data_IF_026180756794
#
_entry.id   IF_026180756794
#
_cell.length_a   1.000
_cell.length_b   1.000
_cell.length_c   1.000
_cell.angle_alpha   90.00
_cell.angle_beta   90.00
_cell.angle_gamma   90.00
#
_symmetry.space_group_name_H-M   'P 1'
#
loop_
_entity.id
_entity.type
_entity.pdbx_description
1 polymer ?
#
# COMPACT_ATOMS: atom_id res chain seq x y z
N UNK A 1 49.38 39.75 28.84
CA UNK A 1 47.76 39.58 28.83
C UNK A 1 47.49 37.94 28.61
N UNK A 2 46.85 37.91 30.13
CA UNK A 2 46.13 36.08 30.06
C UNK A 2 44.76 37.06 29.65
N UNK A 3 44.48 35.76 28.89
CA UNK A 3 42.84 35.22 28.85
C UNK A 3 42.75 34.09 28.97
N UNK A 4 42.17 33.97 30.10
CA UNK A 4 41.04 32.49 30.29
C UNK A 4 39.90 33.05 29.13
N UNK A 5 39.65 32.13 28.90
CA UNK A 5 38.28 31.84 27.99
C UNK A 5 37.55 30.58 27.54
N UNK A 6 36.18 30.21 28.90
CA UNK A 6 35.56 29.24 28.51
C UNK A 6 35.91 27.64 27.87
N UNK A 7 35.92 26.98 29.07
CA UNK A 7 34.91 25.65 28.55
C UNK A 7 33.38 25.48 27.57
N UNK A 8 33.65 25.06 26.44
CA UNK A 8 32.08 24.67 26.17
C UNK A 8 32.06 23.24 26.38
N UNK A 9 30.71 23.45 27.34
CA UNK A 9 30.23 22.20 27.10
C UNK A 9 29.80 21.77 26.25
N UNK A 10 30.36 20.74 25.32
CA UNK A 10 30.44 19.69 24.73
C UNK A 10 29.05 19.03 24.88
N UNK A 11 27.78 19.28 25.04
CA UNK A 11 26.84 18.52 25.88
C UNK A 11 26.56 17.05 24.39
N UNK A 12 26.93 15.85 25.17
CA UNK A 12 26.65 14.94 24.14
C UNK A 12 25.74 14.91 23.81
N UNK A 13 25.48 14.90 22.54
CA UNK A 13 24.00 15.03 21.40
C UNK A 13 23.72 13.55 21.36
N UNK A 14 22.93 12.93 22.41
CA UNK A 14 22.51 11.85 22.64
C UNK A 14 21.96 11.57 21.90
N UNK A 15 22.65 10.27 21.27
CA UNK A 15 22.03 9.40 20.12
C UNK A 15 20.55 9.45 20.06
N UNK A 16 19.94 9.87 19.16
CA UNK A 16 18.60 9.24 19.14
C UNK A 16 18.32 7.50 19.41
N UNK A 17 17.68 7.46 20.21
CA UNK A 17 17.62 5.36 20.44
C UNK A 17 16.94 5.10 18.82
N UNK A 18 17.98 4.14 18.43
CA UNK A 18 18.31 3.59 17.29
C UNK A 18 16.72 2.58 17.54
N UNK A 19 15.80 2.72 16.86
CA UNK A 19 14.92 2.19 16.45
C UNK A 19 14.90 0.82 16.05
N UNK A 20 14.74 -0.49 17.36
CA UNK A 20 14.78 -1.61 17.37
C UNK A 20 13.85 -2.40 17.07
N UNK A 21 13.04 -2.93 15.42
CA UNK A 21 12.44 -3.95 15.32
C UNK A 21 12.73 -5.09 16.99
N UNK A 22 11.10 -5.74 17.01
CA UNK A 22 11.29 -6.83 17.78
C UNK A 22 11.55 -7.83 16.79
N UNK A 23 12.58 -9.08 17.29
CA UNK A 23 12.75 -9.56 16.04
C UNK A 23 11.29 -10.39 15.86
N UNK A 24 11.04 -10.56 14.99
CA UNK A 24 9.50 -11.05 14.36
C UNK A 24 9.84 -12.50 13.09
N UNK A 25 9.53 -13.60 13.09
CA UNK A 25 9.39 -14.37 12.22
C UNK A 25 9.00 -14.17 11.32
N UNK A 26 9.86 -14.23 10.44
CA UNK A 26 8.69 -13.88 8.75
C UNK A 26 8.11 -15.16 8.57
N UNK A 27 7.08 -15.07 8.09
CA UNK A 27 5.64 -15.99 7.71
C UNK A 27 5.65 -15.63 6.47
N UNK A 28 5.00 -16.26 6.10
CA UNK A 28 4.50 -16.54 4.66
C UNK A 28 3.52 -15.69 4.54
N UNK A 29 3.04 -14.76 3.82
CA UNK A 29 2.18 -14.19 3.58
C UNK A 29 1.05 -14.17 2.14
N UNK A 30 -0.35 -13.77 2.08
CA UNK A 30 -0.87 -13.88 1.09
C UNK A 30 -1.86 -12.42 1.23
N UNK A 31 -1.26 -11.54 0.68
CA UNK A 31 -1.97 -10.19 0.59
C UNK A 31 -2.48 -10.10 -1.01
N UNK A 32 -3.79 -9.06 -0.67
CA UNK A 32 -4.56 -9.08 -1.37
C UNK A 32 -4.71 -7.58 -1.37
N UNK A 33 -4.28 -7.12 -2.48
CA UNK A 33 -4.47 -5.45 -2.99
C UNK A 33 -5.80 -5.09 -3.66
N UNK A 34 -6.41 -4.25 -2.92
CA UNK A 34 -7.63 -3.51 -3.15
C UNK A 34 -7.75 -2.00 -3.43
N UNK A 35 -7.28 -1.94 -4.69
CA UNK A 35 -7.22 -0.34 -5.65
C UNK A 35 -8.13 -0.15 -5.88
N UNK A 36 -8.58 1.47 -5.38
CA UNK A 36 -9.71 2.06 -5.43
C UNK A 36 -9.74 2.53 -7.25
N UNK A 37 -10.09 2.95 -8.09
CA UNK A 37 -9.98 2.91 -9.71
C UNK A 37 -10.79 4.42 -9.95
N UNK A 38 -11.67 5.02 -9.16
CA UNK A 38 -12.30 6.16 -9.61
C UNK A 38 -11.84 7.24 -10.48
N UNK A 39 -12.42 8.14 -10.97
CA UNK A 39 -11.88 9.34 -11.87
C UNK A 39 -11.03 9.76 -11.13
N UNK A 40 -11.10 9.91 -10.00
CA UNK A 40 -10.48 10.94 -8.74
C UNK A 40 -9.28 9.90 -9.25
N UNK A 41 -9.49 9.40 -9.26
CA UNK A 41 -7.45 8.31 -9.67
C UNK A 41 -6.55 9.31 -10.43
N UNK A 42 -7.20 9.69 -11.77
CA UNK A 42 -6.41 10.57 -12.76
C UNK A 42 -6.63 11.87 -12.08
N UNK A 43 -6.71 12.33 -10.78
CA UNK A 43 -6.56 13.52 -10.48
C UNK A 43 -4.40 13.98 -10.47
N UNK A 44 -4.03 15.12 -10.98
CA UNK A 44 -2.41 15.00 -10.83
C UNK A 44 -2.28 15.62 -9.26
N UNK A 45 -1.14 14.92 -9.56
CA UNK A 45 0.12 15.00 -8.30
C UNK A 45 0.62 16.44 -7.94
N UNK A 46 0.56 17.28 -7.09
CA UNK A 46 0.95 18.53 -6.37
C UNK A 46 2.95 17.83 -6.97
N UNK A 47 3.47 16.62 -7.32
CA UNK A 47 4.26 16.87 -7.55
C UNK A 47 4.88 15.91 -8.62
N UNK A 48 5.83 16.68 -9.48
CA UNK A 48 6.16 16.64 -10.94
C UNK A 48 6.64 14.93 -10.97
N UNK A 49 6.09 14.21 -12.10
CA UNK A 49 6.59 12.81 -12.36
C UNK A 49 8.25 13.55 -12.94
N UNK A 50 8.74 12.34 -13.36
CA UNK A 50 10.40 11.97 -13.88
C UNK A 50 10.06 12.97 -15.43
N UNK A 51 11.06 13.85 -15.68
CA UNK A 51 11.31 15.07 -16.39
C UNK A 51 10.27 15.70 -16.74
N UNK A 52 9.31 16.14 -15.15
CA UNK A 52 8.61 17.46 -15.32
C UNK A 52 7.30 16.90 -15.56
N UNK A 53 7.04 15.32 -16.45
CA UNK A 53 5.60 15.46 -16.56
C UNK A 53 4.48 15.24 -15.39
N UNK A 54 3.46 15.46 -16.11
CA UNK A 54 2.00 15.73 -15.29
C UNK A 54 2.02 14.47 -14.51
N UNK A 55 1.62 13.95 -13.40
CA UNK A 55 1.47 12.13 -12.24
C UNK A 55 0.43 12.03 -12.24
N UNK A 56 -0.53 11.51 -12.07
CA UNK A 56 -1.65 11.16 -11.57
C UNK A 56 -1.66 10.17 -10.30
N UNK A 57 -2.25 10.18 -9.60
CA UNK A 57 -2.51 9.73 -8.43
C UNK A 57 -2.47 7.53 -7.98
N UNK A 58 -3.15 7.55 -9.88
CA UNK A 58 -2.72 6.20 -9.93
C UNK A 58 -1.69 6.01 -10.44
N UNK A 59 -0.88 6.51 -11.18
CA UNK A 59 0.68 6.03 -11.74
C UNK A 59 1.55 6.42 -10.30
N UNK A 60 0.98 6.99 -9.12
CA UNK A 60 2.11 6.63 -7.86
C UNK A 60 1.85 5.27 -7.05
N UNK A 61 0.36 5.17 -7.58
CA UNK A 61 0.11 3.95 -6.49
C UNK A 61 0.75 2.90 -7.61
N UNK A 62 0.82 2.89 -8.68
CA UNK A 62 1.59 1.40 -9.82
C UNK A 62 2.64 1.48 -9.11
N UNK A 63 3.55 2.49 -8.86
CA UNK A 63 4.79 2.92 -8.22
C UNK A 63 4.79 1.98 -7.27
N UNK A 64 4.21 2.28 -6.26
CA UNK A 64 4.53 1.82 -4.82
C UNK A 64 4.09 0.64 -4.96
N UNK A 65 3.08 0.08 -5.09
CA UNK A 65 2.55 -1.43 -5.64
C UNK A 65 3.95 -2.24 -5.56
N UNK A 66 4.38 -1.59 -6.91
CA UNK A 66 5.70 -2.96 -7.62
C UNK A 66 6.64 -2.59 -6.80
N UNK A 67 7.02 -1.53 -6.15
CA UNK A 67 8.12 -1.21 -5.24
C UNK A 67 7.95 -1.95 -4.08
N UNK A 68 6.45 -2.36 -2.89
CA UNK A 68 5.78 -3.11 -1.88
C UNK A 68 5.96 -4.49 -2.66
N UNK A 69 5.80 -5.04 -3.83
CA UNK A 69 5.76 -6.21 -4.50
C UNK A 69 7.03 -6.90 -4.45
N UNK A 70 8.23 -6.23 -4.80
CA UNK A 70 9.68 -6.30 -4.73
C UNK A 70 10.50 -6.40 -3.52
N UNK A 71 10.26 -5.01 -2.78
CA UNK A 71 10.20 -5.15 -1.22
C UNK A 71 9.90 -6.51 -0.12
N UNK A 72 8.38 -6.61 -0.28
CA UNK A 72 8.22 -8.06 0.18
C UNK A 72 9.25 -9.41 -0.68
N UNK A 73 9.23 -9.67 -1.42
CA UNK A 73 9.34 -10.89 -2.27
C UNK A 73 10.80 -10.80 -1.86
N UNK A 74 11.94 -9.68 -1.90
CA UNK A 74 13.18 -9.62 -1.32
C UNK A 74 13.56 -10.06 0.20
N UNK A 75 12.50 -9.79 1.35
CA UNK A 75 12.32 -10.39 2.77
C UNK A 75 11.94 -11.76 2.53
N UNK A 76 11.17 -12.03 1.76
CA UNK A 76 10.63 -13.39 1.81
C UNK A 76 9.86 -14.08 0.24
N UNK A 77 10.96 -14.54 -0.25
CA UNK A 77 10.00 -14.74 -1.92
C UNK A 77 8.87 -15.76 -1.64
N UNK A 78 8.23 -16.26 -0.51
CA UNK A 78 7.14 -17.48 -0.87
C UNK A 78 6.28 -16.26 -0.58
N UNK A 79 6.48 -14.79 -0.22
CA UNK A 79 4.70 -14.01 0.00
C UNK A 79 3.92 -14.08 -1.72
N UNK A 80 2.89 -13.87 -1.30
CA UNK A 80 2.02 -14.49 -2.66
C UNK A 80 1.25 -12.75 -2.84
N UNK A 81 0.57 -12.43 -3.98
CA UNK A 81 -0.13 -11.64 -4.08
C UNK A 81 -1.12 -11.79 -4.68
N UNK A 82 -2.43 -11.00 -4.55
CA UNK A 82 -3.73 -11.19 -5.54
C UNK A 82 -4.14 -9.37 -5.54
N UNK A 83 -4.78 -9.14 -6.66
CA UNK A 83 -5.19 -7.66 -6.98
C UNK A 83 -6.88 -7.79 -7.61
N UNK A 84 -7.49 -6.95 -6.80
CA UNK A 84 -8.79 -6.58 -7.12
C UNK A 84 -8.72 -4.65 -7.30
N UNK A 85 -9.92 -4.51 -7.94
CA UNK A 85 -10.21 -2.95 -8.15
C UNK A 85 -11.40 -2.73 -7.43
N UNK A 86 -11.57 -1.61 -6.89
CA UNK A 86 -12.67 -0.87 -6.35
C UNK A 86 -13.31 -0.13 -6.89
N UNK A 87 -14.23 0.18 -7.70
CA UNK A 87 -15.27 1.27 -7.92
C UNK A 87 -16.40 1.50 -7.35
N UNK A 88 -17.74 0.99 -7.72
CA UNK A 88 -19.22 1.12 -7.37
C UNK A 88 -19.10 -0.10 -6.15
N UNK A 89 -18.65 -1.32 -6.43
CA UNK A 89 -17.83 -2.51 -5.46
C UNK A 89 -16.78 -3.28 -6.11
N UNK A 90 -16.12 -4.28 -5.39
CA UNK A 90 -14.70 -4.59 -5.38
C UNK A 90 -14.99 -5.94 -6.44
N UNK A 91 -13.74 -6.08 -7.13
CA UNK A 91 -14.06 -6.84 -8.55
C UNK A 91 -12.48 -7.59 -8.54
N UNK A 92 -12.31 -9.00 -8.82
CA UNK A 92 -11.41 -9.23 -9.07
C UNK A 92 -10.55 -8.57 -10.26
N UNK A 93 -9.02 -8.52 -10.19
CA UNK A 93 -8.82 -7.93 -11.37
C UNK A 93 -7.31 -9.14 -11.44
N UNK A 94 -6.69 -9.70 -10.22
CA UNK A 94 -6.18 -11.11 -10.68
C UNK A 94 -6.71 -11.64 -8.98
N UNK A 95 -7.00 -13.06 -9.59
CA UNK A 95 -7.70 -13.92 -8.52
C UNK A 95 -6.62 -14.27 -7.44
N UNK A 96 -5.66 -15.29 -8.47
CA UNK A 96 -4.69 -16.58 -8.22
C UNK A 96 -3.83 -15.63 -7.37
N UNK A 97 -3.27 -15.76 -5.86
CA UNK A 97 -2.36 -15.38 -5.20
C UNK A 97 -1.13 -15.95 -5.83
N UNK A 98 -0.22 -15.11 -6.56
CA UNK A 98 1.51 -15.51 -6.63
C UNK A 98 2.69 -15.00 -6.52
N UNK A 99 3.72 -15.32 -6.07
CA UNK A 99 4.79 -14.67 -5.60
C UNK A 99 5.28 -14.06 -7.13
N UNK A 100 5.24 -14.06 -8.56
CA UNK A 100 5.92 -14.00 -9.39
C UNK A 100 5.81 -12.67 -9.75
N UNK A 101 7.04 -12.24 -10.33
CA UNK A 101 6.82 -10.59 -9.99
C UNK A 101 6.20 -10.50 -11.32
N UNK A 102 6.40 -10.93 -12.67
CA UNK A 102 5.85 -10.46 -13.82
C UNK A 102 4.34 -10.20 -14.13
N UNK A 103 3.97 -11.60 -13.29
CA UNK A 103 2.66 -11.21 -13.34
C UNK A 103 1.36 -10.29 -12.37
N UNK A 104 2.56 -9.74 -11.43
CA UNK A 104 2.27 -8.56 -10.15
C UNK A 104 2.33 -7.35 -11.43
N UNK A 105 3.02 -7.39 -12.12
CA UNK A 105 3.84 -6.21 -12.70
C UNK A 105 2.51 -6.17 -14.31
N UNK A 106 2.19 -7.09 -14.37
CA UNK A 106 1.26 -7.39 -15.16
C UNK A 106 -0.32 -6.83 -14.87
N UNK A 107 -0.87 -7.27 -13.94
CA UNK A 107 -1.74 -6.82 -13.01
C UNK A 107 -2.19 -4.85 -13.03
N UNK A 108 -0.95 -4.87 -11.73
CA UNK A 108 -0.75 -3.15 -12.09
C UNK A 108 -0.92 -2.61 -13.06
N UNK A 109 0.11 -2.49 -14.06
CA UNK A 109 -0.17 -1.77 -15.39
C UNK A 109 -1.27 -1.77 -16.03
N UNK A 110 -2.08 -3.12 -15.82
CA UNK A 110 -3.81 -3.14 -16.50
C UNK A 110 -4.84 -2.18 -15.54
N UNK A 111 -4.35 -2.08 -14.10
CA UNK A 111 -5.03 -0.99 -13.62
C UNK A 111 -5.33 0.25 -14.69
N UNK A 112 -6.97 0.87 -14.49
CA UNK A 112 -7.34 1.79 -15.36
C UNK A 112 -8.46 2.66 -14.27
N UNK A 113 -8.29 3.68 -14.73
CA UNK A 113 -9.56 4.89 -13.80
C UNK A 113 -10.57 4.49 -14.39
N UNK A 114 -11.97 4.26 -13.79
CA UNK A 114 -13.38 4.42 -14.26
C UNK A 114 -14.11 5.24 -14.41
N UNK A 115 -15.68 5.62 -14.32
CA UNK A 115 -16.22 6.69 -14.51
C UNK A 115 -16.23 6.65 -12.84
N UNK A 116 -16.43 8.05 -12.69
CA UNK A 116 -16.87 8.53 -11.37
C UNK A 116 -17.96 7.54 -10.67
N UNK A 117 -17.69 7.53 -9.84
CA UNK A 117 -18.89 6.80 -8.71
C UNK A 117 -18.80 7.17 -7.47
N UNK A 118 -20.14 7.52 -7.18
CA UNK A 118 -20.49 7.73 -5.27
C UNK A 118 -19.27 6.97 -4.40
N UNK A 119 -20.35 6.42 -3.25
CA UNK A 119 -19.89 5.60 -2.17
C UNK A 119 -19.39 4.03 -2.56
N UNK A 120 -18.11 3.95 -2.52
CA UNK A 120 -18.26 2.23 -2.40
C UNK A 120 -18.44 1.49 -1.47
N UNK A 121 -19.41 0.40 -2.09
CA UNK A 121 -19.72 -0.54 -0.74
C UNK A 121 -18.16 -1.60 -0.68
N UNK A 122 -18.04 -1.99 0.23
CA UNK A 122 -16.83 -2.58 0.61
C UNK A 122 -17.10 -4.00 1.35
N UNK A 123 -18.68 -4.31 1.31
CA UNK A 123 -19.01 -5.53 1.83
C UNK A 123 -18.50 -6.91 0.72
N UNK A 124 -18.37 -6.54 -0.25
CA UNK A 124 -17.95 -7.78 -1.55
C UNK A 124 -16.94 -8.01 -1.67
N UNK A 125 -15.71 -6.55 -0.92
CA UNK A 125 -14.80 -6.94 -0.84
C UNK A 125 -14.29 -7.55 0.61
N UNK A 126 -14.92 -7.65 1.71
CA UNK A 126 -14.46 -8.50 2.60
C UNK A 126 -15.06 -9.33 2.68
N UNK A 127 -16.37 -9.99 2.26
CA UNK A 127 -16.73 -11.11 1.89
C UNK A 127 -15.44 -12.15 1.01
N UNK A 128 -15.15 -11.40 -0.07
CA UNK A 128 -13.89 -12.21 -0.66
C UNK A 128 -12.64 -12.26 0.67
N UNK A 129 -12.14 -11.25 1.45
CA UNK A 129 -11.44 -11.26 2.04
C UNK A 129 -11.37 -12.11 3.25
N UNK A 130 -12.59 -12.53 3.99
CA UNK A 130 -12.87 -13.51 4.89
C UNK A 130 -12.77 -14.70 4.36
N UNK A 131 -13.33 -14.84 2.67
CA UNK A 131 -13.09 -16.51 2.02
C UNK A 131 -11.48 -16.45 1.91
N UNK A 132 -10.66 -16.10 1.67
CA UNK A 132 -9.20 -15.70 1.56
C UNK A 132 -8.38 -16.32 2.72
N UNK A 133 -9.11 -15.02 3.54
CA UNK A 133 -8.57 -15.46 5.11
C UNK A 133 -8.48 -16.68 5.76
N UNK A 134 -9.45 -17.83 5.69
CA UNK A 134 -9.64 -19.28 5.73
C UNK A 134 -8.50 -20.36 4.96
N UNK A 135 -8.50 -19.62 4.11
CA UNK A 135 -8.10 -20.49 2.70
C UNK A 135 -6.39 -20.13 3.21
N UNK A 136 -5.69 -19.04 3.34
CA UNK A 136 -4.51 -18.61 3.86
C UNK A 136 -4.17 -19.93 5.30
N UNK A 137 -5.30 -19.48 5.94
CA UNK A 137 -4.82 -19.92 7.37
C UNK A 137 -4.38 -21.55 7.42
N UNK A 138 -5.58 -22.13 6.59
CA UNK A 138 -5.35 -23.44 6.36
C UNK A 138 -4.30 -24.14 5.60
N UNK A 139 -3.30 -22.55 4.88
CA UNK A 139 -2.03 -23.18 4.91
C UNK A 139 -1.06 -22.49 5.50
N UNK A 140 -0.97 -22.23 6.64
CA UNK A 140 -0.33 -21.89 7.55
C UNK A 140 0.40 -20.07 7.06
N UNK A 141 -0.29 -19.67 6.48
CA UNK A 141 0.40 -18.50 6.02
C UNK A 141 -1.10 -17.24 6.54
N UNK A 142 -0.61 -16.14 6.58
CA UNK A 142 -0.86 -14.84 7.09
C UNK A 142 -1.96 -13.97 5.79
N UNK A 143 -2.94 -13.87 5.78
CA UNK A 143 -3.58 -13.05 5.00
C UNK A 143 -3.99 -11.39 5.15
N UNK A 144 -3.19 -10.22 4.74
CA UNK A 144 -3.68 -9.37 4.53
C UNK A 144 -4.49 -8.15 3.57
N UNK A 145 -4.87 -7.76 4.32
CA UNK A 145 -5.66 -6.67 2.69
C UNK A 145 -4.96 -5.30 2.72
N UNK A 146 -4.13 -5.09 1.56
CA UNK A 146 -4.25 -3.33 1.73
C UNK A 146 -4.79 -2.86 0.60
N UNK A 147 -5.73 -1.68 1.29
CA UNK A 147 -6.51 -1.11 0.63
C UNK A 147 -5.92 0.13 0.31
N UNK A 148 -6.19 0.52 -0.75
CA UNK A 148 -5.71 2.01 -1.21
C UNK A 148 -7.02 3.34 -1.35
N UNK A 149 -7.82 3.87 -1.02
CA UNK A 149 -8.81 4.63 -1.10
C UNK A 149 -8.11 5.95 -1.21
N UNK A 150 -8.73 6.09 -2.41
CA UNK A 150 -8.53 7.45 -3.09
C UNK A 150 -10.12 8.63 -3.11
N UNK A 151 -10.74 8.11 -2.95
CA UNK A 151 -12.08 8.94 -2.57
C UNK A 151 -12.31 9.45 -0.95
N UNK A 152 -11.88 10.40 -0.48
CA UNK A 152 -11.70 10.59 0.97
C UNK A 152 -13.27 11.73 0.98
N UNK A 153 -14.28 11.17 0.78
CA UNK A 153 -15.31 12.09 1.52
C UNK A 153 -15.31 12.72 2.89
N UNK A 154 -15.02 13.69 3.45
CA UNK A 154 -15.38 14.21 4.80
C UNK A 154 -16.91 14.09 4.60
N UNK A 155 -17.72 13.06 4.92
CA UNK A 155 -19.46 13.30 5.62
C UNK A 155 -19.37 12.44 6.80
N UNK A 156 -18.71 12.30 7.72
CA UNK A 156 -19.58 12.31 8.85
C UNK A 156 -21.05 12.31 8.63
N UNK A 157 -21.92 11.80 8.72
CA UNK A 157 -23.39 11.92 8.68
C UNK A 157 -23.71 12.51 10.29
N UNK A 158 -23.40 13.75 9.99
CA UNK A 158 -24.60 14.82 10.78
C UNK A 158 -25.68 14.14 11.12
N UNK A 159 -25.51 13.66 12.45
CA UNK A 159 -26.89 12.66 13.26
C UNK A 159 -27.90 14.42 13.22
N UNK A 160 -29.04 14.02 12.74
CA UNK A 160 -29.85 14.86 12.51
C UNK A 160 -31.30 14.37 13.74
#
# INVERSE_FOLDING_TARGET
>A
MMMEGVEGDAAAVAAAPRYVLNPARISSEDILFCVDVDAESLVEMKATGPGGRPFARLDAIKQSLLLFVHSKLAINPDHRFAFATLSKSAAWLRKEFSSDVESAAAAIRSLSATSACGHADLTQLFRIAAHEAKKSRMQNRIFRVCFCCIRFSYTAPMAS
#
